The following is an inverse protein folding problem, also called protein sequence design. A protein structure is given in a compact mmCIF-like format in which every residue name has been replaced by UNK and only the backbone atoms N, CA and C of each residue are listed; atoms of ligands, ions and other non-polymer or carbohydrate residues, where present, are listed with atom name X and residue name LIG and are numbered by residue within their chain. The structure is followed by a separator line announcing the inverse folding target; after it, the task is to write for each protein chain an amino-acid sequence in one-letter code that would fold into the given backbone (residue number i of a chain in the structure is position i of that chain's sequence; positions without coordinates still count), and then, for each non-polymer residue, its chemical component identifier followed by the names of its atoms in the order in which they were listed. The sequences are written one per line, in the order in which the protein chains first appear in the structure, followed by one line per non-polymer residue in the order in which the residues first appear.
data_IF_981527639838
#
_entry.id   IF_981527639838
#
_cell.length_a   1.000
_cell.length_b   1.000
_cell.length_c   1.000
_cell.angle_alpha   90.00
_cell.angle_beta   90.00
_cell.angle_gamma   90.00
#
_symmetry.space_group_name_H-M   'P 1'
#
loop_
_entity.id
_entity.type
_entity.pdbx_description
1 polymer ?
#
# COMPACT_ATOMS: atom_id res chain seq x y z
N UNK A 1 -11.57 -7.11 -17.58
CA UNK A 1 -12.63 -7.30 -17.20
C UNK A 1 -13.21 -5.96 -16.26
N UNK A 2 -15.08 -5.85 -16.99
CA UNK A 2 -15.89 -4.96 -16.68
C UNK A 2 -15.93 -5.20 -15.11
N UNK A 3 -16.06 -4.25 -14.56
CA UNK A 3 -15.67 -3.91 -12.86
C UNK A 3 -17.00 -2.81 -12.52
N UNK A 4 -17.85 -3.18 -11.38
CA UNK A 4 -18.98 -2.33 -11.20
C UNK A 4 -18.80 -1.59 -9.24
N UNK A 5 -19.09 -0.59 -9.70
CA UNK A 5 -18.69 0.17 -8.17
C UNK A 5 -20.45 0.24 -7.60
N UNK A 6 -20.00 0.08 -6.25
CA UNK A 6 -21.51 -1.00 -5.47
C UNK A 6 -21.50 0.52 -4.52
N UNK A 7 -22.95 0.93 -4.06
CA UNK A 7 -22.95 2.04 -3.19
C UNK A 7 -24.39 1.57 -2.58
N UNK A 8 -23.35 1.58 -0.73
CA UNK A 8 -24.69 0.93 -0.03
C UNK A 8 -24.91 2.65 1.21
N UNK A 9 -26.14 2.31 1.85
CA UNK A 9 -26.57 3.13 2.44
C UNK A 9 -27.00 2.59 3.70
N UNK A 10 -26.67 3.20 4.96
CA UNK A 10 -27.14 2.60 6.56
C UNK A 10 -28.56 2.31 6.46
N UNK A 11 -29.60 3.39 6.04
CA UNK A 11 -31.07 3.01 5.62
C UNK A 11 -31.47 2.80 4.75
N UNK A 12 -33.06 2.43 3.74
CA UNK A 12 -32.92 2.63 2.37
C UNK A 12 -33.69 3.97 2.15
N UNK A 13 -32.73 5.00 1.69
CA UNK A 13 -32.69 6.06 0.92
C UNK A 13 -32.82 5.73 -0.52
N UNK A 14 -33.25 6.72 -1.53
CA UNK A 14 -33.18 7.28 -2.95
C UNK A 14 -31.67 7.95 -3.01
N UNK A 15 -30.94 7.13 -3.85
CA UNK A 15 -29.89 7.79 -4.06
C UNK A 15 -29.60 8.58 -5.87
N UNK A 16 -28.85 9.44 -6.01
CA UNK A 16 -29.46 9.77 -7.10
C UNK A 16 -27.65 10.12 -7.64
N UNK A 17 -26.91 10.08 -8.84
CA UNK A 17 -25.62 9.98 -9.40
C UNK A 17 -25.33 10.50 -10.76
N UNK A 18 -24.18 11.15 -11.16
CA UNK A 18 -23.91 11.21 -12.18
C UNK A 18 -22.34 10.30 -12.64
N UNK A 19 -21.87 10.70 -13.87
CA UNK A 19 -20.56 9.88 -14.28
C UNK A 19 -19.70 10.37 -15.10
N UNK A 20 -20.10 11.97 -15.30
CA UNK A 20 -19.19 13.12 -15.58
C UNK A 20 -18.41 14.17 -14.94
N UNK A 21 -18.91 13.59 -13.18
CA UNK A 21 -18.50 15.01 -12.10
C UNK A 21 -19.04 15.80 -12.09
N UNK A 22 -20.65 15.66 -12.65
CA UNK A 22 -21.06 17.25 -12.51
C UNK A 22 -22.02 16.68 -11.50
N UNK A 23 -22.23 18.36 -10.60
CA UNK A 23 -23.36 17.95 -9.42
C UNK A 23 -24.70 17.03 -9.55
N UNK A 24 -24.70 16.01 -8.70
CA UNK A 24 -26.22 15.47 -9.20
C UNK A 24 -27.27 16.54 -7.65
N UNK A 25 -28.34 16.03 -9.43
CA UNK A 25 -29.64 16.93 -8.73
C UNK A 25 -30.60 15.60 -8.18
N UNK A 26 -31.85 15.94 -7.97
CA UNK A 26 -32.98 15.03 -7.54
C UNK A 26 -33.52 14.16 -8.42
N UNK A 27 -33.05 14.87 -9.92
CA UNK A 27 -33.72 14.22 -11.20
C UNK A 27 -32.21 13.25 -11.93
N UNK A 28 -31.47 13.68 -11.48
CA UNK A 28 -30.26 13.10 -11.70
C UNK A 28 -30.84 11.22 -11.89
N UNK A 29 -29.72 10.50 -12.60
CA UNK A 29 -29.95 8.97 -12.60
C UNK A 29 -30.17 8.64 -11.20
N UNK A 30 -30.92 7.49 -11.26
CA UNK A 30 -31.36 6.55 -9.55
C UNK A 30 -30.44 5.73 -9.42
N UNK A 31 -29.79 5.42 -8.49
CA UNK A 31 -28.58 3.93 -8.34
C UNK A 31 -30.14 3.20 -7.78
N UNK A 32 -30.48 2.08 -8.35
CA UNK A 32 -31.01 0.88 -8.33
C UNK A 32 -30.21 -0.11 -8.20
N UNK A 33 -29.16 -0.27 -8.88
CA UNK A 33 -28.36 -1.43 -9.42
C UNK A 33 -26.64 -1.13 -9.25
N UNK A 34 -25.47 -2.18 -9.19
CA UNK A 34 -24.10 -1.77 -9.25
C UNK A 34 -23.82 -0.87 -10.78
N UNK A 35 -23.40 -0.05 -10.26
CA UNK A 35 -22.59 0.80 -11.63
C UNK A 35 -21.38 0.55 -12.63
N UNK A 36 -22.09 -0.22 -14.20
CA UNK A 36 -20.95 -1.05 -14.64
C UNK A 36 -20.06 0.28 -14.80
N UNK A 37 -18.39 0.03 -14.90
CA UNK A 37 -17.55 0.99 -15.17
C UNK A 37 -16.58 0.67 -16.42
N UNK A 38 -15.85 0.54 -17.55
CA UNK A 38 -15.01 0.10 -18.01
C UNK A 38 -14.20 1.54 -18.77
N UNK A 39 -14.47 2.87 -18.53
CA UNK A 39 -13.55 3.90 -18.65
C UNK A 39 -13.42 4.74 -17.31
N UNK A 40 -12.75 5.48 -17.84
CA UNK A 40 -12.17 6.83 -16.67
C UNK A 40 -13.56 7.67 -16.81
N UNK A 41 -14.41 7.47 -15.51
CA UNK A 41 -15.32 8.10 -15.36
C UNK A 41 -14.99 8.77 -13.74
N UNK A 42 -15.68 9.94 -13.46
CA UNK A 42 -15.64 10.72 -12.35
C UNK A 42 -17.47 10.63 -11.48
N UNK A 43 -17.95 9.89 -10.49
CA UNK A 43 -19.21 9.05 -10.01
C UNK A 43 -19.26 10.34 -8.76
N UNK A 44 -20.32 11.09 -9.29
CA UNK A 44 -21.02 11.98 -7.40
C UNK A 44 -22.08 11.28 -7.53
N UNK A 45 -22.08 10.89 -6.02
CA UNK A 45 -23.51 10.17 -5.57
C UNK A 45 -24.13 11.12 -4.21
N UNK A 46 -25.03 11.10 -4.45
CA UNK A 46 -25.70 11.95 -3.45
C UNK A 46 -27.27 11.03 -2.88
N UNK A 47 -27.67 11.43 -1.75
CA UNK A 47 -28.78 11.12 -1.09
C UNK A 47 -29.91 11.75 -1.52
N UNK A 48 -31.32 11.40 -1.56
CA UNK A 48 -32.57 12.60 -1.57
C UNK A 48 -33.10 12.00 -0.06
N UNK A 49 -33.10 13.20 0.31
CA UNK A 49 -33.93 13.22 1.63
C UNK A 49 -35.20 13.49 1.83
N UNK A 50 -36.07 12.51 2.50
CA UNK A 50 -37.70 13.25 2.23
C UNK A 50 -38.02 14.46 1.95
N UNK A 51 -37.04 15.51 2.65
CA UNK A 51 -37.44 17.02 2.56
C UNK A 51 -36.83 17.98 1.35
N UNK A 52 -36.85 16.43 0.30
CA UNK A 52 -36.41 17.01 -1.03
C UNK A 52 -34.54 17.87 -0.90
N UNK A 53 -33.82 17.87 -0.01
CA UNK A 53 -32.79 18.15 0.26
C UNK A 53 -31.65 17.11 -0.04
N UNK A 54 -30.68 17.16 -0.83
CA UNK A 54 -30.00 16.37 -1.22
C UNK A 54 -28.38 16.26 0.34
N UNK A 55 -27.77 15.55 0.23
CA UNK A 55 -26.59 15.06 1.37
C UNK A 55 -25.89 15.50 0.49
N UNK A 56 -24.91 15.34 1.70
CA UNK A 56 -23.51 15.88 1.03
C UNK A 56 -23.10 14.86 -0.34
N UNK A 57 -22.23 15.42 -1.23
CA UNK A 57 -22.24 14.84 -2.30
C UNK A 57 -20.53 13.47 -2.13
N UNK A 58 -20.90 12.67 -2.54
CA UNK A 58 -19.15 11.93 -2.63
C UNK A 58 -18.98 11.50 -4.11
N UNK A 59 -17.75 11.68 -4.37
CA UNK A 59 -17.16 11.84 -5.50
C UNK A 59 -16.03 10.55 -5.61
N UNK A 60 -16.17 9.73 -6.57
CA UNK A 60 -15.39 8.66 -6.75
C UNK A 60 -14.80 8.71 -8.05
N UNK A 61 -13.53 9.22 -7.87
CA UNK A 61 -12.45 8.97 -9.40
C UNK A 61 -12.28 7.40 -9.52
N UNK A 62 -12.83 7.25 -10.75
CA UNK A 62 -12.83 5.71 -11.50
C UNK A 62 -11.63 5.68 -12.42
N UNK A 63 -10.42 5.10 -12.57
CA UNK A 63 -9.36 5.20 -13.50
C UNK A 63 -9.10 3.71 -14.33
N UNK A 64 -8.93 3.54 -15.03
CA UNK A 64 -8.33 2.35 -15.84
C UNK A 64 -7.13 2.43 -15.72
N UNK A 65 -6.37 1.50 -14.91
CA UNK A 65 -5.33 0.84 -15.10
C UNK A 65 -4.82 -0.25 -15.92
N UNK A 66 -3.52 0.13 -16.66
CA UNK A 66 -2.87 -1.05 -17.24
C UNK A 66 -2.01 -1.87 -16.28
N UNK A 67 -2.15 -3.34 -15.90
CA UNK A 67 -1.19 -3.89 -15.48
C UNK A 67 0.34 -3.51 -15.72
N UNK A 68 0.67 -3.63 -14.66
CA UNK A 68 2.34 -3.30 -14.92
C UNK A 68 2.66 -5.13 -15.27
N UNK A 69 3.89 -5.08 -16.20
CA UNK A 69 4.23 -6.24 -16.54
C UNK A 69 4.96 -7.11 -15.76
N UNK A 70 5.24 -8.39 -15.50
CA UNK A 70 5.82 -9.28 -14.64
C UNK A 70 7.17 -9.30 -15.18
N UNK A 71 8.24 -9.39 -14.46
CA UNK A 71 9.72 -9.70 -15.11
C UNK A 71 9.91 -11.34 -15.06
N UNK A 72 10.92 -11.75 -15.92
CA UNK A 72 11.40 -12.95 -15.75
C UNK A 72 12.50 -13.05 -14.87
N UNK A 73 13.01 -13.85 -13.85
CA UNK A 73 13.90 -13.66 -13.15
C UNK A 73 14.15 -15.49 -12.90
N UNK A 74 15.17 -16.04 -13.22
CA UNK A 74 15.91 -16.96 -12.80
C UNK A 74 16.26 -17.63 -11.50
N UNK A 75 16.53 -18.72 -11.30
CA UNK A 75 16.97 -19.26 -9.89
C UNK A 75 16.19 -18.55 -8.65
N UNK A 76 15.10 -17.87 -8.65
CA UNK A 76 14.31 -17.64 -7.48
C UNK A 76 14.33 -18.15 -6.23
N UNK A 77 15.10 -17.99 -5.10
CA UNK A 77 14.98 -18.30 -3.55
C UNK A 77 13.80 -17.51 -2.80
N UNK A 78 13.32 -18.50 -1.88
CA UNK A 78 12.54 -17.99 -0.75
C UNK A 78 13.34 -17.00 -0.10
N UNK A 79 12.47 -15.32 -0.04
CA UNK A 79 12.94 -14.66 0.78
C UNK A 79 13.53 -13.12 -0.12
N UNK A 80 13.71 -12.09 1.06
CA UNK A 80 13.95 -10.60 0.44
C UNK A 80 15.40 -10.84 0.89
N UNK A 81 16.44 -10.00 -0.03
CA UNK A 81 17.71 -9.66 0.40
C UNK A 81 17.64 -8.49 1.36
N UNK A 82 18.49 -8.27 2.24
CA UNK A 82 18.07 -7.45 3.69
C UNK A 82 19.30 -7.21 4.11
N UNK A 83 19.96 -5.42 3.47
CA UNK A 83 21.02 -4.91 4.05
C UNK A 83 20.37 -3.87 5.13
N UNK A 84 20.92 -4.06 6.35
CA UNK A 84 21.00 -3.29 7.42
C UNK A 84 22.05 -2.51 8.14
N UNK A 85 21.94 -0.80 8.69
CA UNK A 85 23.11 -0.46 9.25
C UNK A 85 22.79 0.20 10.45
N UNK A 86 23.21 0.18 11.42
CA UNK A 86 23.09 0.82 12.58
C UNK A 86 23.39 2.21 12.69
N UNK A 87 22.62 3.36 13.32
CA UNK A 87 22.80 4.46 13.50
C UNK A 87 21.38 5.15 13.67
N UNK A 88 21.30 6.70 14.35
CA UNK A 88 20.18 6.99 14.17
C UNK A 88 20.01 8.32 12.52
N UNK A 89 19.22 7.95 11.79
CA UNK A 89 18.98 8.33 10.92
C UNK A 89 17.56 9.28 11.04
N UNK A 90 17.33 10.36 10.35
CA UNK A 90 16.03 11.23 10.31
C UNK A 90 15.10 11.21 9.30
N UNK A 91 15.69 10.60 7.71
CA UNK A 91 15.05 10.84 6.81
C UNK A 91 15.60 9.80 5.17
N UNK A 92 15.50 9.10 4.86
CA UNK A 92 15.63 7.67 3.69
C UNK A 92 16.79 8.55 3.23
N UNK A 93 16.82 9.58 2.53
CA UNK A 93 18.00 10.17 2.22
C UNK A 93 19.13 10.49 2.79
N UNK A 94 19.44 10.30 4.16
CA UNK A 94 20.67 10.47 4.70
C UNK A 94 20.99 8.85 4.91
N UNK A 95 20.44 7.85 4.20
CA UNK A 95 21.23 6.78 3.77
C UNK A 95 21.82 6.72 2.60
N UNK A 96 22.15 7.92 1.93
CA UNK A 96 22.81 7.61 0.74
C UNK A 96 24.23 8.32 0.94
N UNK A 97 24.49 9.26 2.26
CA UNK A 97 25.24 9.65 2.75
C UNK A 97 26.18 8.97 4.17
N UNK A 98 26.00 7.78 4.59
CA UNK A 98 26.39 6.69 5.58
C UNK A 98 27.71 6.12 4.69
N UNK A 99 28.66 6.63 5.57
CA UNK A 99 29.87 5.61 5.44
C UNK A 99 29.86 4.21 6.30
N UNK A 100 28.72 4.20 7.21
CA UNK A 100 28.64 2.64 7.95
C UNK A 100 28.73 1.49 7.26
N UNK A 101 29.01 0.40 8.10
CA UNK A 101 29.28 -0.77 7.13
C UNK A 101 27.91 -1.74 7.24
N UNK A 102 27.60 -2.13 5.97
CA UNK A 102 25.79 -2.43 6.21
C UNK A 102 26.10 -4.18 6.57
N UNK A 103 25.23 -4.76 7.40
CA UNK A 103 25.17 -5.92 7.51
C UNK A 103 24.03 -6.49 6.42
N UNK A 104 24.71 -7.64 5.81
CA UNK A 104 23.55 -8.72 4.93
C UNK A 104 23.00 -9.68 5.28
N UNK A 105 21.81 -9.80 5.10
CA UNK A 105 21.14 -11.46 5.09
C UNK A 105 20.08 -11.26 4.43
N UNK A 106 19.06 -12.75 4.24
CA UNK A 106 18.37 -12.78 4.18
C UNK A 106 17.02 -13.12 5.34
N UNK A 107 15.97 -12.32 4.40
CA UNK A 107 14.58 -12.45 5.76
C UNK A 107 13.61 -13.23 4.40
N UNK A 108 12.77 -13.85 5.57
CA UNK A 108 11.49 -14.90 4.94
C UNK A 108 9.99 -14.08 5.01
N UNK A 109 10.16 -13.15 6.21
CA UNK A 109 9.00 -12.23 6.51
C UNK A 109 9.63 -11.24 7.02
N UNK A 110 8.53 -10.27 6.96
CA UNK A 110 8.96 -8.94 7.10
C UNK A 110 9.27 -8.35 9.07
N UNK A 111 8.77 -9.39 9.54
CA UNK A 111 8.92 -9.48 11.14
C UNK A 111 10.53 -9.76 11.70
N UNK A 112 11.42 -10.24 10.66
CA UNK A 112 12.89 -10.57 10.83
C UNK A 112 13.33 -8.93 10.92
N UNK A 113 12.81 -8.24 9.42
CA UNK A 113 13.35 -6.86 9.57
C UNK A 113 13.99 -5.84 10.89
N UNK A 114 13.06 -6.80 12.20
CA UNK A 114 13.33 -5.82 13.13
C UNK A 114 14.82 -6.45 13.99
N UNK A 115 15.96 -5.55 14.65
CA UNK A 115 16.44 -6.24 15.36
C UNK A 115 15.84 -7.29 16.36
N UNK A 116 16.33 -8.16 16.74
CA UNK A 116 15.77 -9.01 17.60
C UNK A 116 16.19 -8.06 19.47
N UNK A 117 15.18 -7.51 19.49
CA UNK A 117 15.36 -6.57 20.46
C UNK A 117 15.93 -6.98 21.89
N UNK A 118 17.08 -6.19 21.93
CA UNK A 118 17.72 -5.88 23.62
C UNK A 118 16.64 -6.33 24.18
N UNK A 119 16.85 -6.89 25.67
CA UNK A 119 15.04 -6.67 26.03
C UNK A 119 14.78 -5.68 27.09
N UNK A 120 15.46 -4.03 26.58
CA UNK A 120 14.88 -3.28 27.27
C UNK A 120 14.40 -2.39 26.43
N UNK A 121 12.89 -1.78 25.91
CA UNK A 121 12.65 -1.14 25.08
C UNK A 121 12.98 0.24 25.55
N UNK A 122 13.68 0.75 26.40
CA UNK A 122 13.91 1.61 26.39
C UNK A 122 15.54 2.46 26.20
N UNK A 123 16.35 1.34 25.19
CA UNK A 123 17.53 1.45 24.84
C UNK A 123 17.70 2.01 23.14
N UNK A 124 16.76 2.10 22.86
CA UNK A 124 16.36 2.42 21.05
C UNK A 124 16.65 3.87 20.93
N UNK A 125 16.96 4.64 21.66
CA UNK A 125 17.86 6.03 21.62
C UNK A 125 19.07 6.16 21.05
N UNK A 126 19.39 6.81 20.17
CA UNK A 126 20.36 7.28 20.10
C UNK A 126 21.24 5.68 19.18
N UNK A 127 22.29 5.19 20.09
CA UNK A 127 23.23 4.07 19.32
C UNK A 127 22.63 3.21 19.28
N UNK A 128 21.16 2.84 19.27
CA UNK A 128 20.57 1.57 19.24
C UNK A 128 19.20 1.75 17.91
N UNK A 129 19.17 2.87 17.01
CA UNK A 129 19.01 2.97 15.77
C UNK A 129 19.25 2.37 14.89
N UNK A 130 18.31 2.32 13.35
CA UNK A 130 18.71 1.20 12.61
C UNK A 130 18.00 1.77 11.24
N UNK A 131 18.54 1.75 10.34
CA UNK A 131 17.61 1.38 9.03
C UNK A 131 18.21 -0.15 8.44
N UNK A 132 17.29 -0.22 7.56
CA UNK A 132 17.02 -1.75 6.69
C UNK A 132 16.42 -1.56 5.04
N UNK A 133 17.03 -2.12 4.34
CA UNK A 133 16.67 -2.22 2.78
C UNK A 133 16.09 -3.60 2.93
N UNK A 134 14.97 -3.59 2.56
CA UNK A 134 14.83 -5.20 2.15
C UNK A 134 14.12 -5.12 0.46
N UNK A 135 14.99 -5.94 -0.67
CA UNK A 135 14.52 -6.05 -1.68
C UNK A 135 14.63 -7.45 -2.42
N UNK A 136 13.43 -7.52 -3.43
CA UNK A 136 13.75 -8.61 -3.87
C UNK A 136 12.35 -8.85 -4.72
N UNK A 137 11.75 -10.18 -4.87
CA UNK A 137 10.30 -10.18 -5.98
C UNK A 137 9.07 -10.43 -4.96
N UNK A 138 8.24 -10.08 -5.39
CA UNK A 138 6.85 -10.61 -5.06
C UNK A 138 6.17 -11.14 -6.14
N UNK A 139 5.73 -12.42 -5.69
CA UNK A 139 4.79 -13.79 -6.75
C UNK A 139 3.54 -12.97 -6.61
N UNK A 140 2.89 -12.18 -7.82
CA UNK A 140 1.36 -12.16 -7.98
C UNK A 140 1.00 -13.16 -8.87
N UNK A 141 -0.14 -14.24 -8.14
CA UNK A 141 -0.57 -15.19 -8.68
C UNK A 141 -1.64 -15.05 -10.05
N UNK A 142 -2.24 -13.81 -9.79
CA UNK A 142 -2.84 -13.44 -11.20
C UNK A 142 -3.34 -11.95 -11.75
N UNK A 143 -3.44 -11.46 -12.37
CA UNK A 143 -3.71 -10.14 -12.75
C UNK A 143 -4.72 -9.48 -12.33
N UNK A 144 -4.56 -8.43 -11.49
CA UNK A 144 -5.17 -7.73 -10.64
C UNK A 144 -4.96 -6.41 -9.89
N UNK A 145 -5.91 -5.30 -9.30
CA UNK A 145 -5.35 -4.55 -8.58
C UNK A 145 -4.94 -5.23 -7.01
N UNK A 146 -4.05 -4.54 -6.74
CA UNK A 146 -3.31 -4.98 -5.18
C UNK A 146 -3.31 -3.87 -4.55
N UNK A 147 -3.73 -3.95 -3.32
CA UNK A 147 -3.83 -2.99 -2.16
C UNK A 147 -2.58 -3.52 -0.89
N UNK A 148 -2.14 -2.42 -1.09
CA UNK A 148 -0.65 -2.49 0.06
C UNK A 148 -1.20 -1.28 0.78
N UNK A 149 -0.78 -2.28 2.20
CA UNK A 149 -0.81 -1.09 3.27
C UNK A 149 0.93 -1.17 3.84
N UNK A 150 1.35 0.04 4.87
CA UNK A 150 2.29 -0.43 4.95
C UNK A 150 2.81 0.83 6.56
N UNK A 151 3.73 0.31 7.05
CA UNK A 151 4.52 1.26 7.93
C UNK A 151 6.08 1.70 8.04
N UNK A 152 6.22 1.03 6.42
CA UNK A 152 7.73 1.06 6.04
C UNK A 152 7.88 2.70 5.76
N UNK A 153 9.40 3.26 5.67
CA UNK A 153 9.15 4.56 5.30
C UNK A 153 8.95 4.79 3.88
N UNK A 154 9.67 3.89 3.01
CA UNK A 154 9.40 3.81 1.76
C UNK A 154 8.79 2.53 1.20
N UNK A 155 8.04 2.10 -0.13
CA UNK A 155 7.66 1.15 -0.41
C UNK A 155 7.45 0.97 -2.08
N UNK A 156 8.81 0.63 -2.42
CA UNK A 156 8.90 0.31 -4.16
C UNK A 156 8.31 -0.74 -4.91
N UNK A 157 7.53 -0.55 -6.12
CA UNK A 157 6.60 -1.65 -6.63
C UNK A 157 7.12 -1.84 -8.09
N UNK A 158 7.90 -2.85 -9.03
CA UNK A 158 8.48 -2.15 -10.12
C UNK A 158 9.06 -0.74 -10.53
N UNK A 159 10.20 -0.13 -9.25
CA UNK A 159 11.16 0.77 -9.30
C UNK A 159 9.52 2.51 -9.14
N UNK A 160 8.20 1.79 -9.05
CA UNK A 160 7.61 3.07 -8.53
C UNK A 160 7.63 3.18 -6.94
N UNK A 161 7.80 4.58 -6.47
CA UNK A 161 7.34 4.66 -4.96
C UNK A 161 5.99 4.41 -5.19
N UNK A 162 5.39 3.56 -4.11
CA UNK A 162 3.48 2.84 -4.09
C UNK A 162 3.44 3.81 -3.04
N UNK A 163 4.48 3.62 -1.72
CA UNK A 163 4.20 4.30 -0.13
C UNK A 163 5.12 5.08 0.00
N UNK A 164 5.09 6.38 0.47
CA UNK A 164 6.22 7.58 1.09
C UNK A 164 5.92 7.93 2.60
N UNK A 165 6.17 7.07 3.57
CA UNK A 165 6.08 7.83 5.14
C UNK A 165 6.97 8.62 5.58
N UNK A 166 8.39 9.00 4.56
CA UNK A 166 9.92 9.09 4.52
C UNK A 166 9.61 10.87 5.41
N UNK A 167 8.52 11.33 5.77
CA UNK A 167 8.35 12.82 6.35
C UNK A 167 9.32 13.18 7.33
N UNK A 168 9.54 14.20 7.82
CA UNK A 168 10.30 14.45 8.79
C UNK A 168 9.47 14.26 10.49
N UNK A 169 8.28 14.33 10.47
CA UNK A 169 7.15 13.78 11.44
C UNK A 169 6.85 12.42 11.30
N UNK A 170 7.41 11.12 11.64
CA UNK A 170 6.81 10.04 11.64
C UNK A 170 5.51 9.92 11.89
N UNK A 171 4.89 9.61 10.90
CA UNK A 171 3.23 8.79 11.32
C UNK A 171 3.52 7.50 11.57
N UNK A 172 3.11 6.91 12.64
CA UNK A 172 3.04 5.67 13.17
C UNK A 172 1.60 4.97 12.29
N UNK A 173 1.03 5.91 11.98
CA UNK A 173 -0.17 5.32 10.74
C UNK A 173 0.56 4.43 9.64
N UNK A 174 -0.22 3.71 9.39
CA UNK A 174 -0.22 3.21 8.05
C UNK A 174 -0.76 4.04 6.60
N UNK A 175 0.17 4.07 5.89
CA UNK A 175 -0.46 5.14 4.55
C UNK A 175 -0.81 3.40 3.39
N UNK A 176 -1.49 3.37 2.77
CA UNK A 176 -2.45 2.79 1.87
C UNK A 176 -2.34 3.34 -0.08
N UNK A 177 -1.89 2.53 -0.66
CA UNK A 177 -1.56 2.60 -2.03
C UNK A 177 -2.41 0.97 -2.73
N UNK A 178 -2.80 1.19 -4.06
CA UNK A 178 -3.16 0.56 -5.07
C UNK A 178 -2.34 0.42 -5.95
N UNK A 179 -2.14 -0.81 -6.61
CA UNK A 179 -1.61 -0.83 -7.65
C UNK A 179 -1.83 -2.03 -8.55
N UNK A 180 -1.91 -2.12 -10.00
CA UNK A 180 -2.30 -2.78 -10.83
C UNK A 180 -1.23 -3.45 -11.74
N UNK A 181 -1.03 -5.01 -11.17
CA UNK A 181 0.09 -5.79 -11.20
C UNK A 181 -0.69 -6.56 -12.39
N UNK A 182 0.16 -7.60 -13.57
CA UNK A 182 -0.02 -8.22 -13.91
C UNK A 182 0.70 -9.92 -12.86
N UNK A 183 0.11 -10.86 -13.41
CA UNK A 183 0.48 -12.33 -13.07
C UNK A 183 1.88 -12.16 -13.23
N UNK A 184 2.42 -12.73 -11.76
CA UNK A 184 4.23 -13.28 -12.38
C UNK A 184 5.15 -12.45 -11.14
N UNK A 185 6.84 -12.61 -11.40
CA UNK A 185 7.12 -11.97 -10.76
C UNK A 185 7.48 -9.79 -10.62
N UNK A 186 7.51 -9.35 -9.57
CA UNK A 186 7.48 -7.90 -9.69
C UNK A 186 8.41 -7.50 -8.85
N UNK A 187 10.24 -6.91 -9.39
CA UNK A 187 10.39 -6.43 -7.96
C UNK A 187 9.61 -5.06 -6.95
N UNK A 188 10.18 -5.76 -5.74
CA UNK A 188 9.92 -4.83 -4.25
C UNK A 188 11.01 -4.31 -3.46
N UNK A 189 10.88 -3.46 -3.13
CA UNK A 189 11.55 -2.74 -2.37
C UNK A 189 10.88 -1.87 -1.03
N UNK A 190 11.95 -2.59 0.21
CA UNK A 190 11.05 -1.40 1.68
C UNK A 190 12.30 -0.93 2.26
N UNK A 191 12.14 0.10 2.81
CA UNK A 191 13.24 1.37 3.24
C UNK A 191 12.38 1.18 4.31
N UNK A 192 13.02 1.06 5.89
CA UNK A 192 12.70 1.27 7.10
C UNK A 192 13.82 1.82 8.08
N UNK A 193 13.37 2.64 8.89
CA UNK A 193 14.32 3.44 9.40
C UNK A 193 13.67 2.98 11.28
N UNK A 194 14.44 3.04 11.64
CA UNK A 194 13.77 2.56 13.51
C UNK A 194 14.76 3.15 14.50
N UNK A 195 14.53 4.37 15.13
CA UNK A 195 14.44 5.21 15.56
C UNK A 195 14.15 4.89 16.49
N UNK A 196 13.28 4.83 17.13
CA UNK A 196 12.32 4.85 18.28
C UNK A 196 11.43 3.51 18.38
N UNK A 197 11.51 2.84 19.32
CA UNK A 197 11.06 1.96 19.89
C UNK A 197 9.58 1.54 19.24
N UNK A 198 9.06 0.62 19.06
CA UNK A 198 7.50 0.31 18.72
C UNK A 198 7.01 0.35 17.34
N UNK A 199 8.05 0.85 16.46
CA UNK A 199 7.77 0.22 14.77
C UNK A 199 6.93 -0.72 14.74
N UNK A 200 5.51 -1.11 14.85
CA UNK A 200 4.95 -2.72 14.53
C UNK A 200 4.88 -2.18 12.61
N UNK A 201 5.72 -3.15 12.02
CA UNK A 201 6.15 -3.32 10.18
C UNK A 201 4.57 -3.04 9.70
N UNK A 202 3.82 -4.31 10.10
CA UNK A 202 2.58 -4.70 9.56
C UNK A 202 1.63 -5.16 10.28
N UNK A 203 0.66 -5.05 9.94
CA UNK A 203 -0.91 -5.35 10.14
C UNK A 203 -2.07 -5.43 8.67
N UNK A 204 -2.17 -6.60 8.83
CA UNK A 204 -2.78 -7.26 7.29
C UNK A 204 -4.75 -6.49 8.00
N UNK A 205 -5.51 -6.20 7.51
CA UNK A 205 -6.39 -6.09 7.47
C UNK A 205 -7.23 -6.35 6.21
N UNK A 206 -8.11 -8.02 5.91
CA UNK A 206 -8.87 -8.07 5.20
C UNK A 206 -10.13 -6.98 4.36
N UNK A 207 -9.83 -6.30 3.58
CA UNK A 207 -11.12 -5.58 2.92
C UNK A 207 -11.10 -6.06 1.59
N UNK A 208 -11.95 -6.61 1.26
CA UNK A 208 -12.72 -6.82 -0.30
C UNK A 208 -11.71 -6.93 -1.19
N UNK A 209 -10.77 -6.21 -1.38
CA UNK A 209 -9.37 -6.04 -2.29
C UNK A 209 -8.67 -7.24 -1.81
N UNK A 210 -7.78 -7.52 -3.04
CA UNK A 210 -6.73 -8.72 -2.58
C UNK A 210 -5.64 -7.77 -2.15
N UNK A 211 -5.18 -8.52 -0.80
CA UNK A 211 -4.16 -7.43 0.00
C UNK A 211 -3.09 -8.32 -0.64
N UNK A 212 -1.82 -7.78 -0.61
CA UNK A 212 -0.53 -7.83 -1.03
C UNK A 212 -0.12 -8.27 0.47
N UNK A 213 -0.54 -8.19 1.73
CA UNK A 213 0.49 -8.05 2.62
C UNK A 213 0.28 -9.71 3.66
N UNK A 214 -0.15 -10.26 2.94
CA UNK A 214 -0.18 -12.02 3.89
C UNK A 214 1.12 -12.85 3.39
N UNK A 215 2.19 -12.18 2.70
CA UNK A 215 3.23 -12.77 2.29
C UNK A 215 4.50 -13.43 2.61
N UNK A 216 4.34 -14.07 3.94
CA UNK A 216 5.30 -14.76 4.35
C UNK A 216 5.71 -16.09 3.38
N UNK A 217 5.13 -16.35 1.87
CA UNK A 217 5.84 -17.31 1.33
C UNK A 217 5.85 -16.81 0.20
N UNK A 218 5.64 -15.69 0.01
CA UNK A 218 5.35 -15.27 -2.16
C UNK A 218 6.55 -14.07 -2.10
N UNK A 219 7.02 -14.21 -1.11
CA UNK A 219 8.33 -13.37 -1.39
C UNK A 219 9.62 -14.01 -1.74
N UNK A 220 10.54 -13.59 -2.72
CA UNK A 220 11.74 -14.41 -3.38
C UNK A 220 12.95 -13.19 -3.29
N UNK A 221 14.00 -14.07 -3.67
CA UNK A 221 15.42 -13.05 -4.12
C UNK A 221 15.77 -14.23 -4.73
N UNK A 222 16.71 -12.97 -5.94
CA UNK A 222 17.66 -13.11 -7.10
C UNK A 222 18.80 -13.52 -6.55
N UNK A 223 19.58 -14.76 -7.14
CA UNK A 223 20.82 -15.06 -6.54
C UNK A 223 22.30 -13.87 -7.37
#
# INVERSE_FOLDING_TARGET
KDTTVTFTTSRPMKMVYTLDGTKPTPESLVYTAPIPVNHDCIINIATVLPSGKMSRIRTIQVEKQNYAPSVEVKDVKPGLEMKRIKGYYHHVNDLEWTDGVWENSVIRNFGEMKLKQADDARTLRGENGYAAVAEGYVMVPEDGVYYVSSRADQVWIDSKLLIDNSSEVKSISHRDNCVALAKGLHPIKYVFIANITGGWIFSSRRRHTRSLCDWSSDVCSSD
#
